data_IF_617805294865
#
_entry.id   IF_617805294865
#
_cell.length_a   1.000
_cell.length_b   1.000
_cell.length_c   1.000
_cell.angle_alpha   90.00
_cell.angle_beta   90.00
_cell.angle_gamma   90.00
#
_symmetry.space_group_name_H-M   'P 1'
#
loop_
_entity.id
_entity.type
_entity.pdbx_description
1 polymer ?
#
# COMPACT_ATOMS: atom_id res chain seq x y z
N UNK A 1 -22.16 -13.29 11.61
CA UNK A 1 -22.01 -12.16 11.26
C UNK A 1 -22.80 -11.14 11.77
N UNK A 2 -22.21 -10.03 12.51
CA UNK A 2 -23.34 -9.08 13.12
C UNK A 2 -23.11 -7.82 12.42
N UNK A 3 -23.73 -6.90 12.07
CA UNK A 3 -23.56 -5.66 11.27
C UNK A 3 -23.86 -4.81 12.50
N UNK A 4 -22.78 -4.37 12.80
CA UNK A 4 -21.99 -3.43 13.75
C UNK A 4 -20.56 -3.15 13.83
N UNK A 5 -20.17 -2.21 14.71
CA UNK A 5 -19.19 -1.68 14.36
C UNK A 5 -18.97 -1.53 15.75
N UNK A 6 -17.25 -2.45 16.63
CA UNK A 6 -16.92 -2.49 17.54
C UNK A 6 -15.95 -1.19 18.46
N UNK A 7 -16.00 -0.28 19.32
CA UNK A 7 -15.27 0.26 19.92
C UNK A 7 -14.71 -0.14 21.10
N UNK A 8 -13.43 -0.72 20.70
CA UNK A 8 -12.76 -1.13 21.84
C UNK A 8 -11.76 -0.75 22.97
N UNK A 9 -11.96 -0.91 24.17
CA UNK A 9 -11.08 0.08 25.05
C UNK A 9 -9.86 0.07 24.73
N UNK A 10 -8.77 0.78 24.90
CA UNK A 10 -7.36 0.86 24.47
C UNK A 10 -6.82 -0.47 25.23
N UNK A 11 -6.73 -0.90 26.02
CA UNK A 11 -6.26 -1.96 26.82
C UNK A 11 -6.39 -3.60 26.07
N UNK A 12 -7.64 -3.29 25.40
CA UNK A 12 -8.38 -4.74 24.43
C UNK A 12 -7.72 -4.35 23.18
N UNK A 13 -7.37 -2.99 22.67
CA UNK A 13 -6.77 -3.45 21.38
C UNK A 13 -5.08 -3.81 21.53
N UNK A 14 -4.52 -3.31 22.66
CA UNK A 14 -3.22 -3.80 22.98
C UNK A 14 -3.26 -5.19 23.07
N UNK A 15 -4.24 -5.82 23.93
CA UNK A 15 -4.14 -7.00 23.92
C UNK A 15 -4.39 -7.97 22.75
N UNK A 16 -4.94 -7.61 21.53
CA UNK A 16 -5.19 -7.90 19.92
C UNK A 16 -3.81 -7.81 19.24
N UNK A 17 -3.19 -6.58 19.72
CA UNK A 17 -1.39 -6.44 18.73
C UNK A 17 -1.16 -7.60 18.67
N UNK A 18 -0.13 -8.58 19.55
CA UNK A 18 0.15 -10.24 19.50
C UNK A 18 -0.35 -10.60 18.59
N UNK A 19 -1.73 -11.21 18.64
CA UNK A 19 -2.73 -12.00 17.67
C UNK A 19 -2.87 -11.37 16.08
N UNK A 20 -2.33 -10.56 15.94
CA UNK A 20 -2.28 -9.20 14.70
C UNK A 20 -1.08 -9.92 14.10
N UNK A 21 -0.05 -9.48 14.78
CA UNK A 21 1.32 -9.60 14.97
C UNK A 21 1.69 -11.00 13.84
N UNK A 22 1.44 -12.20 15.06
CA UNK A 22 1.80 -13.64 14.83
C UNK A 22 0.74 -14.10 14.31
N UNK A 23 -0.57 -13.51 13.11
CA UNK A 23 -1.84 -14.46 12.58
C UNK A 23 -2.48 -15.09 13.32
N UNK A 24 -2.08 -15.22 14.67
CA UNK A 24 -3.13 -15.93 15.55
C UNK A 24 -4.56 -15.62 15.45
N UNK A 25 -5.04 -14.30 15.04
CA UNK A 25 -6.43 -13.93 14.62
C UNK A 25 -6.28 -14.30 13.22
N UNK A 26 -7.94 -14.68 12.91
CA UNK A 26 -7.76 -14.57 11.05
C UNK A 26 -7.53 -13.66 10.36
N UNK A 27 -7.22 -13.22 9.20
CA UNK A 27 -7.76 -12.60 8.46
C UNK A 27 -8.99 -11.61 8.52
N UNK A 28 -10.08 -12.51 8.39
CA UNK A 28 -11.11 -11.71 8.70
C UNK A 28 -11.47 -10.75 10.27
N UNK A 29 -11.11 -11.42 10.80
CA UNK A 29 -10.72 -10.68 12.65
C UNK A 29 -9.84 -9.26 12.50
N UNK A 30 -8.93 -9.58 12.04
CA UNK A 30 -8.03 -8.75 11.22
C UNK A 30 -8.40 -7.30 10.86
N UNK A 31 -8.94 -7.67 9.35
CA UNK A 31 -9.86 -6.72 8.11
C UNK A 31 -10.93 -6.06 9.38
N UNK A 32 -11.59 -6.88 10.34
CA UNK A 32 -12.52 -5.81 11.04
C UNK A 32 -12.08 -4.95 12.09
N UNK A 33 -11.36 -5.47 12.71
CA UNK A 33 -10.23 -4.55 13.64
C UNK A 33 -10.25 -3.67 12.94
N UNK A 34 -9.25 -3.47 12.04
CA UNK A 34 -8.50 -2.45 11.93
C UNK A 34 -10.23 -1.64 10.70
N UNK A 35 -11.17 -1.93 10.31
CA UNK A 35 -11.98 -1.25 9.38
C UNK A 35 -12.75 -0.53 10.61
N UNK A 36 -13.07 -0.82 11.40
CA UNK A 36 -13.79 -1.16 12.86
C UNK A 36 -13.03 0.78 13.41
N UNK A 37 -11.79 0.82 13.81
CA UNK A 37 -10.91 1.51 14.40
C UNK A 37 -10.86 2.75 13.07
N UNK A 38 -10.89 2.34 12.14
CA UNK A 38 -11.12 3.66 11.01
C UNK A 38 -12.52 4.17 10.72
N UNK A 39 -13.48 3.57 10.77
CA UNK A 39 -14.26 4.01 10.86
C UNK A 39 -14.92 4.79 11.70
N UNK A 40 -14.39 4.57 13.30
CA UNK A 40 -14.45 5.49 14.46
C UNK A 40 -13.59 6.87 14.10
N UNK A 41 -12.72 6.67 13.67
CA UNK A 41 -11.34 8.16 13.48
C UNK A 41 -12.47 8.78 12.70
N UNK A 42 -13.14 7.97 11.42
CA UNK A 42 -13.65 8.79 10.54
C UNK A 42 -15.06 9.56 11.08
N UNK A 43 -15.74 8.91 11.80
CA UNK A 43 -16.79 9.74 12.45
C UNK A 43 -16.06 10.36 13.59
N UNK A 44 -15.31 10.65 13.90
CA UNK A 44 -14.99 11.88 15.16
C UNK A 44 -15.03 10.95 16.35
N UNK A 45 -15.00 9.96 16.79
CA UNK A 45 -15.53 9.03 18.14
C UNK A 45 -13.59 8.91 18.55
N UNK A 46 -12.79 8.51 17.89
CA UNK A 46 -11.59 8.63 18.08
C UNK A 46 -10.88 9.77 17.02
N UNK A 47 -9.28 9.35 17.18
CA UNK A 47 -8.48 10.33 16.35
C UNK A 47 -7.75 9.30 15.56
N UNK A 48 -7.38 10.35 14.12
CA UNK A 48 -6.67 9.30 13.45
C UNK A 48 -5.52 9.16 13.54
N UNK A 49 -5.01 9.52 14.58
CA UNK A 49 -3.96 9.49 15.24
C UNK A 49 -3.80 7.65 15.71
N UNK A 50 -4.75 7.39 16.69
CA UNK A 50 -4.92 5.98 17.21
C UNK A 50 -4.80 5.24 16.11
N UNK A 51 -5.74 5.28 14.59
CA UNK A 51 -5.80 4.40 13.69
C UNK A 51 -4.04 4.52 12.81
N UNK A 52 -3.55 5.35 12.58
CA UNK A 52 -2.15 5.06 12.53
C UNK A 52 -1.11 4.43 13.44
N UNK A 53 -1.78 4.01 14.41
CA UNK A 53 -0.79 3.74 15.49
C UNK A 53 -0.76 2.23 15.46
N UNK A 54 -2.12 2.21 15.66
CA UNK A 54 -2.70 0.71 15.20
C UNK A 54 -2.00 0.24 14.03
N UNK A 55 -1.96 0.81 13.09
CA UNK A 55 -2.04 0.27 11.84
C UNK A 55 -0.10 -0.10 12.31
N UNK A 56 0.93 0.98 12.71
CA UNK A 56 2.26 1.01 12.89
C UNK A 56 2.70 -0.47 13.62
N UNK A 57 1.81 -0.33 14.55
CA UNK A 57 2.22 -1.25 15.83
C UNK A 57 1.40 -2.64 15.43
N UNK A 58 0.55 -3.12 14.68
CA UNK A 58 0.14 -4.42 14.81
C UNK A 58 0.04 -4.57 12.93
N UNK A 59 -0.35 -4.63 12.03
CA UNK A 59 -0.17 -4.58 10.64
C UNK A 59 0.80 -4.70 9.61
N UNK A 60 2.52 -4.35 10.50
CA UNK A 60 3.70 -4.50 9.81
C UNK A 60 3.91 -5.76 9.38
N UNK A 61 3.35 -6.95 9.89
CA UNK A 61 3.25 -8.34 9.36
C UNK A 61 2.50 -8.78 8.62
N UNK A 62 1.34 -8.06 8.10
CA UNK A 62 0.60 -8.34 7.33
C UNK A 62 0.50 -9.13 5.98
N UNK A 63 -0.16 -10.32 5.78
CA UNK A 63 0.26 -10.98 4.18
C UNK A 63 -0.62 -11.10 3.67
N UNK A 64 -2.01 -10.54 4.29
CA UNK A 64 -3.06 -10.77 3.44
C UNK A 64 -4.08 -9.66 2.46
N UNK A 65 -4.06 -10.16 1.67
CA UNK A 65 -4.21 -9.00 -0.02
C UNK A 65 -5.54 -8.31 0.39
N UNK A 66 -6.90 -8.93 1.27
CA UNK A 66 -7.97 -8.42 1.68
C UNK A 66 -7.62 -7.40 2.71
N UNK A 67 -6.98 -7.88 3.81
CA UNK A 67 -6.64 -6.40 4.46
C UNK A 67 -5.93 -5.82 3.46
N UNK A 68 -4.75 -5.79 3.50
CA UNK A 68 -4.08 -4.75 2.50
C UNK A 68 -4.54 -3.94 2.02
N UNK A 69 -5.38 -4.54 1.05
CA UNK A 69 -6.56 -3.41 0.21
C UNK A 69 -7.52 -2.78 0.96
N UNK A 70 -7.89 -3.05 1.61
CA UNK A 70 -8.78 -2.34 2.94
C UNK A 70 -8.00 -1.17 3.35
N UNK A 71 -6.85 -1.32 4.19
CA UNK A 71 -5.61 -0.26 5.00
C UNK A 71 -5.18 0.84 3.61
N UNK A 72 -4.99 0.25 2.56
CA UNK A 72 -4.32 1.04 1.46
C UNK A 72 -5.50 1.65 1.35
N UNK A 73 -7.10 1.68 0.58
CA UNK A 73 -8.06 2.07 0.36
C UNK A 73 -8.68 3.54 1.51
N UNK A 74 -8.07 3.07 2.52
CA UNK A 74 -8.31 4.01 3.80
C UNK A 74 -7.58 4.88 3.83
N UNK A 75 -6.00 4.62 3.78
CA UNK A 75 -4.84 5.54 3.71
C UNK A 75 -4.98 6.51 2.63
N UNK A 76 -5.71 5.92 1.40
CA UNK A 76 -6.03 6.71 0.36
C UNK A 76 -6.78 7.79 0.53
N UNK A 77 -8.04 7.45 1.45
CA UNK A 77 -8.91 8.33 1.70
C UNK A 77 -8.23 9.28 2.68
N UNK A 78 -7.26 8.72 3.74
CA UNK A 78 -7.01 9.93 4.62
C UNK A 78 -6.03 10.77 3.63
N UNK A 79 -5.16 10.15 2.73
CA UNK A 79 -4.54 11.09 1.97
C UNK A 79 -4.99 12.31 1.28
N UNK A 80 -6.42 11.99 0.67
CA UNK A 80 -6.75 12.94 0.39
C UNK A 80 -7.76 14.42 0.67
N UNK A 81 -7.50 14.07 2.72
CA UNK A 81 -7.96 15.01 3.17
C UNK A 81 -6.40 15.88 4.05
N UNK A 82 -5.24 14.94 3.40
CA UNK A 82 -3.93 15.41 3.94
C UNK A 82 -3.43 16.54 3.02
N UNK A 83 -4.11 16.52 1.30
CA UNK A 83 -3.79 17.33 0.06
C UNK A 83 -4.27 18.70 0.72
N UNK A 84 -5.38 18.63 1.47
CA UNK A 84 -6.17 20.32 1.31
C UNK A 84 -5.54 20.41 2.84
N UNK A 85 -4.79 19.69 3.46
CA UNK A 85 -4.23 20.14 4.94
C UNK A 85 -3.04 21.18 4.81
N UNK A 86 -3.18 22.53 5.15
CA UNK A 86 -2.09 23.58 5.33
C UNK A 86 -1.26 23.83 6.21
N UNK A 87 -0.58 22.20 5.93
CA UNK A 87 0.47 22.02 7.23
C UNK A 87 1.09 21.47 6.32
N UNK A 88 3.04 22.21 6.28
CA UNK A 88 4.18 22.38 5.73
C UNK A 88 4.29 20.84 5.89
N UNK A 89 4.67 20.29 4.84
CA UNK A 89 5.64 18.74 4.97
C UNK A 89 5.04 17.88 5.55
N UNK A 90 3.42 17.70 5.96
CA UNK A 90 2.77 16.76 6.57
C UNK A 90 2.38 15.52 4.99
N UNK A 91 2.25 15.96 4.00
CA UNK A 91 2.05 14.97 2.62
C UNK A 91 3.43 14.20 2.67
N UNK A 92 4.70 15.01 2.95
CA UNK A 92 6.26 13.62 2.98
C UNK A 92 6.35 13.16 3.97
N UNK A 93 5.74 13.59 5.00
CA UNK A 93 5.52 12.65 6.39
C UNK A 93 4.71 11.63 5.97
N UNK A 94 3.69 11.58 5.59
CA UNK A 94 2.45 10.60 5.48
C UNK A 94 3.24 9.61 4.41
N UNK A 95 3.38 9.88 3.65
CA UNK A 95 4.11 8.75 2.51
C UNK A 95 5.41 8.31 2.94
N UNK A 96 6.36 9.23 3.67
CA UNK A 96 6.87 8.50 4.50
C UNK A 96 6.61 6.96 5.48
N UNK A 97 5.77 7.39 5.89
CA UNK A 97 4.94 6.58 6.90
C UNK A 97 4.43 5.23 6.09
N UNK A 98 3.48 5.87 5.15
CA UNK A 98 3.29 4.71 4.19
C UNK A 98 4.50 3.66 3.83
N UNK A 99 5.58 4.25 3.21
CA UNK A 99 6.61 3.45 2.87
C UNK A 99 6.87 2.76 4.03
N UNK A 100 7.09 3.01 5.22
CA UNK A 100 7.31 2.66 6.61
C UNK A 100 6.98 1.44 6.79
N UNK A 101 5.39 1.35 6.60
CA UNK A 101 4.34 0.21 6.93
C UNK A 101 4.51 -1.23 6.12
N UNK A 102 4.58 -0.46 4.80
CA UNK A 102 4.82 -1.83 3.81
C UNK A 102 6.25 -1.91 3.81
N UNK A 103 7.25 -1.59 4.05
CA UNK A 103 8.14 -1.89 4.41
C UNK A 103 9.03 -3.63 4.22
N UNK A 104 8.18 -4.17 5.25
CA UNK A 104 8.50 -5.90 5.70
C UNK A 104 7.41 -6.75 4.54
N UNK A 105 7.00 -5.96 3.89
CA UNK A 105 5.69 -6.77 2.93
C UNK A 105 6.73 -6.78 1.53
N UNK A 106 7.27 -5.72 1.46
CA UNK A 106 7.89 -5.21 0.41
C UNK A 106 9.22 -5.57 0.15
N UNK A 107 9.82 -6.49 0.89
CA UNK A 107 11.46 -6.73 1.35
C UNK A 107 11.17 -8.16 1.14
N UNK A 108 10.05 -8.90 0.41
CA UNK A 108 9.59 -10.05 0.26
C UNK A 108 9.35 -10.36 -1.11
N UNK A 109 9.06 -9.07 -1.84
CA UNK A 109 8.32 -9.03 -2.99
C UNK A 109 9.87 -9.14 -4.57
N UNK A 110 9.90 -9.50 -5.01
CA UNK A 110 10.28 -9.30 -6.63
C UNK A 110 9.83 -8.58 -7.34
N UNK A 111 10.14 -8.19 -8.48
CA UNK A 111 9.45 -7.62 -9.62
C UNK A 111 8.87 -8.35 -10.41
N UNK A 112 9.58 -9.48 -10.90
CA UNK A 112 9.39 -10.75 -11.39
C UNK A 112 8.62 -11.60 -10.78
N UNK A 113 7.51 -12.44 -11.28
CA UNK A 113 6.77 -13.45 -10.86
C UNK A 113 7.75 -14.89 -10.49
N UNK A 114 7.67 -15.29 -8.92
CA UNK A 114 8.08 -16.27 -8.62
C UNK A 114 7.55 -17.53 -9.21
N UNK A 115 8.22 -18.27 -9.26
CA UNK A 115 7.83 -19.62 -9.65
C UNK A 115 6.86 -20.43 -8.26
N UNK A 116 5.70 -20.45 -9.43
CA UNK A 116 4.26 -21.24 -8.95
C UNK A 116 3.72 -19.83 -8.18
N UNK A 117 3.56 -18.69 -8.21
CA UNK A 117 3.17 -17.52 -8.01
C UNK A 117 1.77 -17.83 -7.83
N UNK A 118 0.74 -18.11 -6.97
CA UNK A 118 -0.74 -17.70 -7.39
C UNK A 118 -1.36 -16.62 -7.51
N UNK A 119 -2.92 -16.11 -7.96
CA UNK A 119 -3.16 -15.02 -8.04
C UNK A 119 -3.18 -13.81 -7.21
N UNK A 120 -3.35 -14.45 -6.08
CA UNK A 120 -3.46 -13.35 -4.74
C UNK A 120 -2.49 -12.64 -4.50
N UNK A 121 -1.10 -13.78 -4.79
CA UNK A 121 0.49 -13.48 -4.29
C UNK A 121 1.01 -12.23 -5.51
N UNK A 122 0.15 -12.38 -7.14
CA UNK A 122 0.67 -11.97 -7.92
C UNK A 122 -0.18 -10.25 -7.74
N UNK A 123 -1.09 -10.29 -7.44
CA UNK A 123 -2.36 -8.85 -6.96
C UNK A 123 -1.87 -8.09 -5.89
N UNK A 124 -1.47 -8.94 -4.47
CA UNK A 124 -0.61 -8.38 -3.51
C UNK A 124 1.26 -7.94 -4.14
N UNK A 125 1.72 -8.37 -4.51
CA UNK A 125 2.76 -7.96 -5.40
C UNK A 125 2.95 -6.51 -5.86
N UNK A 126 1.92 -6.50 -7.04
CA UNK A 126 1.15 -4.96 -7.76
C UNK A 126 0.49 -4.44 -7.42
N UNK A 127 0.15 -4.70 -6.11
CA UNK A 127 -0.78 -3.35 -4.93
C UNK A 127 0.75 -2.84 -4.09
N UNK A 128 1.28 -3.88 -3.51
CA UNK A 128 2.67 -2.98 -3.24
C UNK A 128 3.69 -2.24 -3.66
N UNK A 129 4.08 -2.81 -5.33
CA UNK A 129 4.78 -2.02 -5.94
C UNK A 129 4.17 -0.92 -6.37
N UNK A 130 3.00 -0.68 -6.41
CA UNK A 130 2.23 0.74 -6.79
C UNK A 130 2.34 1.72 -5.53
N UNK A 131 1.84 1.29 -4.90
CA UNK A 131 1.59 1.82 -3.36
C UNK A 131 3.38 2.26 -2.81
N UNK A 132 4.39 1.77 -3.15
CA UNK A 132 5.62 1.83 -2.80
C UNK A 132 6.03 3.58 -3.95
N UNK A 133 6.06 3.15 -5.02
CA UNK A 133 6.50 3.74 -6.25
C UNK A 133 5.26 5.28 -6.40
N UNK A 134 4.24 5.02 -5.61
CA UNK A 134 3.64 6.57 -5.77
C UNK A 134 3.71 7.25 -4.18
N UNK A 135 4.22 6.79 -3.27
CA UNK A 135 4.90 7.37 -1.94
C UNK A 135 5.92 7.51 -1.96
N UNK A 136 6.56 7.22 -2.81
CA UNK A 136 8.47 8.08 -2.57
C UNK A 136 9.50 6.95 -2.74
N UNK A 137 9.20 5.62 -2.75
CA UNK A 137 10.59 4.84 -2.51
C UNK A 137 10.98 4.83 -3.59
N UNK A 138 12.66 5.03 -3.18
CA UNK A 138 13.43 5.70 -4.40
C UNK A 138 13.85 4.28 -4.93
N UNK A 139 14.11 3.15 -4.74
CA UNK A 139 14.55 1.80 -4.84
C UNK A 139 13.32 1.71 -6.58
N UNK A 140 11.64 1.26 -5.78
CA UNK A 140 10.78 1.04 -6.62
C UNK A 140 10.80 1.74 -7.76
N UNK A 141 11.05 3.87 -7.27
CA UNK A 141 10.75 4.31 -8.79
C UNK A 141 12.04 4.42 -9.08
N UNK A 142 13.19 4.01 -9.25
CA UNK A 142 14.46 3.68 -9.78
C UNK A 142 14.13 2.52 -11.16
N UNK A 143 13.76 1.52 -10.20
CA UNK A 143 13.19 -0.12 -11.15
C UNK A 143 12.17 0.67 -12.00
N UNK A 144 11.23 1.16 -11.81
CA UNK A 144 9.84 1.59 -12.20
C UNK A 144 9.84 2.31 -13.47
N UNK A 145 11.22 3.26 -13.59
CA UNK A 145 11.79 4.53 -14.79
C UNK A 145 12.49 2.83 -15.94
N UNK A 146 13.10 2.22 -15.24
CA UNK A 146 13.89 1.43 -15.77
C UNK A 146 13.86 0.76 -16.87
N UNK A 147 12.06 -0.11 -16.56
CA UNK A 147 11.09 -0.88 -16.83
C UNK A 147 10.16 -0.36 -17.44
N UNK A 148 9.99 0.95 -17.72
CA UNK A 148 9.41 1.81 -18.74
C UNK A 148 10.17 2.47 -19.91
N UNK A 149 11.47 2.23 -19.67
CA UNK A 149 12.04 2.67 -20.94
C UNK A 149 12.53 0.95 -21.78
N UNK A 150 12.04 0.17 -20.89
CA UNK A 150 12.40 -1.20 -21.98
C UNK A 150 10.98 -1.39 -22.72
N UNK A 151 9.52 -0.79 -22.15
CA UNK A 151 8.09 -0.75 -22.78
C UNK A 151 8.26 0.10 -23.77
N UNK A 152 8.84 1.09 -23.57
CA UNK A 152 9.16 2.59 -24.66
C UNK A 152 9.56 1.53 -25.84
N UNK A 153 10.49 1.05 -25.99
CA UNK A 153 11.10 0.75 -26.85
C UNK A 153 10.71 -0.94 -27.44
N UNK A 154 9.48 -0.84 -28.54
CA UNK A 154 8.83 -2.24 -28.57
C UNK A 154 9.87 -3.10 -29.34
N UNK A 155 10.85 -2.54 -30.52
CA UNK A 155 11.71 -4.13 -31.03
C UNK A 155 12.94 -4.28 -29.73
N UNK A 156 12.45 -3.86 -28.59
CA UNK A 156 14.03 -4.25 -27.49
C UNK A 156 13.21 -5.83 -27.12
N UNK A 157 14.16 -6.49 -27.15
CA UNK A 157 14.11 -7.79 -26.96
C UNK A 157 13.43 -8.62 -25.49
N UNK A 158 13.51 -7.76 -24.50
CA UNK A 158 12.98 -7.95 -23.36
C UNK A 158 12.02 -7.20 -22.86
N UNK A 159 11.25 -6.38 -24.54
CA UNK A 159 9.73 -6.11 -23.95
C UNK A 159 8.94 -6.84 -23.76
N UNK A 160 8.57 -7.96 -24.28
CA UNK A 160 8.34 -9.54 -23.95
C UNK A 160 8.53 -9.89 -22.69
N UNK A 161 9.33 -9.89 -21.93
CA UNK A 161 9.88 -10.00 -20.90
C UNK A 161 9.25 -9.53 -19.54
N UNK A 162 8.46 -7.91 -19.99
CA UNK A 162 7.68 -7.49 -18.44
C UNK A 162 6.58 -8.27 -18.68
N UNK A 163 6.18 -8.79 -17.34
CA UNK A 163 4.98 -9.04 -17.05
C UNK A 163 4.00 -8.24 -16.75
N UNK A 164 2.86 -8.62 -17.85
CA UNK A 164 1.60 -7.48 -18.02
C UNK A 164 0.84 -6.60 -16.39
N UNK A 165 1.06 -7.75 -15.33
CA UNK A 165 0.66 -7.91 -14.04
C UNK A 165 1.51 -6.71 -13.10
N UNK A 166 2.70 -5.97 -13.64
CA UNK A 166 3.30 -5.20 -13.06
C UNK A 166 3.25 -3.68 -13.53
N UNK A 167 2.63 -3.98 -14.70
CA UNK A 167 2.61 -2.49 -15.84
C UNK A 167 1.64 -1.23 -15.60
N UNK A 168 0.28 -1.38 -14.20
CA UNK A 168 0.43 -0.69 -13.55
C UNK A 168 0.79 -0.26 -12.38
N UNK A 169 1.87 -0.81 -11.47
CA UNK A 169 2.73 -0.32 -10.93
C UNK A 169 3.72 0.42 -11.19
N UNK A 170 4.67 0.35 -12.98
CA UNK A 170 5.49 1.31 -13.52
C UNK A 170 4.50 2.40 -14.03
N UNK A 171 3.48 2.43 -15.05
CA UNK A 171 3.18 3.14 -15.45
C UNK A 171 2.80 4.14 -14.43
N UNK A 172 2.05 3.90 -13.41
CA UNK A 172 1.27 4.91 -12.51
C UNK A 172 2.43 5.41 -11.65
N UNK A 173 3.97 4.59 -11.58
CA UNK A 173 4.53 4.83 -10.77
C UNK A 173 5.91 6.11 -11.37
N UNK A 174 5.75 5.92 -12.70
CA UNK A 174 6.28 6.64 -13.58
C UNK A 174 5.74 7.93 -13.79
N UNK A 175 4.49 7.93 -13.97
CA UNK A 175 3.31 9.23 -14.31
C UNK A 175 3.54 10.32 -13.06
N UNK A 176 3.53 9.42 -11.37
CA UNK A 176 3.82 10.16 -10.56
C UNK A 176 5.08 11.19 -10.34
N UNK A 177 6.24 10.60 -10.72
CA UNK A 177 7.41 11.06 -10.82
C UNK A 177 7.84 11.75 -12.15
N UNK A 178 7.42 11.57 -13.25
CA UNK A 178 7.63 12.24 -14.28
C UNK A 178 7.46 13.69 -14.82
N UNK A 179 8.22 13.99 -15.60
CA UNK A 179 8.07 15.01 -16.07
C UNK A 179 7.00 15.62 -17.17
N UNK A 180 6.68 16.45 -17.81
CA UNK A 180 6.46 16.62 -19.41
C UNK A 180 6.99 15.68 -20.71
N UNK A 181 8.15 15.15 -20.92
CA UNK A 181 8.71 14.38 -21.67
C UNK A 181 7.74 12.93 -21.24
N UNK A 182 7.71 12.79 -19.65
CA UNK A 182 7.34 11.41 -19.42
C UNK A 182 5.71 11.56 -19.70
N UNK A 183 4.90 12.19 -19.47
CA UNK A 183 3.83 12.51 -19.98
C UNK A 183 3.39 12.48 -21.71
N UNK A 184 4.19 12.71 -22.56
CA UNK A 184 4.34 12.53 -23.90
C UNK A 184 4.20 10.85 -24.32
N UNK A 185 4.98 11.05 -23.82
CA UNK A 185 5.81 8.94 -23.67
C UNK A 185 4.72 8.14 -23.17
N UNK A 186 4.05 8.42 -22.54
CA UNK A 186 2.87 7.98 -21.81
C UNK A 186 1.87 7.92 -22.74
N UNK A 187 1.82 9.22 -23.57
CA UNK A 187 0.06 9.07 -24.46
C UNK A 187 0.58 8.24 -25.65
N UNK A 188 1.59 7.79 -25.99
CA UNK A 188 2.18 7.42 -27.45
C UNK A 188 1.46 6.05 -27.52
#
# INVERSE_FOLDING_TARGET
>A
VGIYRVNYPQSMLDALIPGIQDHALSPQDRFDIQTDVYALARSGHINYVDYLKLLRHAYKHEDNLTVWKSILKQLIDLNSIIDYASIHNLKKLFQIYICDLLSNIYSKLEWDPLPNEGLQAAMLRDLILIQMGINGHNKTREEAHKRFEILLNSNNQNHQSINPNIRAAIYLTVAKTGNQETFEQLKS
#
